data_IF_376293032394
#
_entry.id   IF_376293032394
#
_cell.length_a   1.000
_cell.length_b   1.000
_cell.length_c   1.000
_cell.angle_alpha   90.00
_cell.angle_beta   90.00
_cell.angle_gamma   90.00
#
_symmetry.space_group_name_H-M   'P 1'
#
loop_
_entity.id
_entity.type
_entity.pdbx_description
1 polymer ?
#
# COMPACT_ATOMS: atom_id res chain seq x y z
N UNK A 1 -4.41 21.52 -12.67
CA UNK A 1 -5.19 19.99 -12.29
C UNK A 1 -4.23 19.46 -12.34
N UNK A 2 -3.35 18.39 -11.02
CA UNK A 2 -1.93 17.62 -11.26
C UNK A 2 -2.45 16.15 -12.05
N UNK A 3 -1.99 16.44 -13.25
CA UNK A 3 -2.09 14.83 -14.03
C UNK A 3 -0.80 13.92 -13.62
N UNK A 4 -1.15 13.53 -12.31
CA UNK A 4 0.30 12.47 -11.53
C UNK A 4 -1.05 11.26 -10.88
N UNK A 5 0.17 10.39 -10.30
CA UNK A 5 -0.21 9.37 -9.36
C UNK A 5 0.07 9.57 -7.98
N UNK A 6 0.15 9.24 -6.67
CA UNK A 6 -0.15 9.36 -5.64
C UNK A 6 0.03 8.03 -5.37
N UNK A 7 1.46 8.11 -4.49
CA UNK A 7 1.64 6.05 -3.85
C UNK A 7 1.06 6.65 -2.07
N UNK A 8 0.19 5.66 -2.23
CA UNK A 8 -0.59 5.87 -0.78
C UNK A 8 -0.05 5.28 0.20
N UNK A 9 1.02 4.06 0.09
CA UNK A 9 1.11 3.40 0.65
C UNK A 9 3.28 3.03 0.02
N UNK A 10 4.36 3.48 0.68
CA UNK A 10 5.69 3.04 0.31
C UNK A 10 6.88 3.30 1.46
N UNK A 11 7.64 2.42 2.00
CA UNK A 11 8.71 2.24 2.45
C UNK A 11 9.90 3.21 1.78
N UNK A 12 9.78 4.04 1.43
CA UNK A 12 10.88 4.87 0.79
C UNK A 12 12.44 5.26 1.79
N UNK A 13 12.17 4.86 3.28
CA UNK A 13 13.28 4.69 4.43
C UNK A 13 13.57 3.63 4.14
N UNK A 14 13.17 2.64 3.76
CA UNK A 14 14.00 1.04 4.17
C UNK A 14 15.13 1.29 3.80
N UNK A 15 16.07 0.37 4.27
CA UNK A 15 17.63 0.35 3.83
C UNK A 15 17.74 -0.67 2.65
N UNK A 16 16.44 -1.54 2.23
CA UNK A 16 16.52 -1.98 0.84
C UNK A 16 16.74 -0.98 -0.46
N UNK A 17 16.18 0.72 -0.88
CA UNK A 17 16.91 1.33 -1.12
C UNK A 17 17.99 2.13 -0.95
N UNK A 18 18.96 2.39 0.51
CA UNK A 18 19.73 2.92 0.88
C UNK A 18 21.26 3.52 -0.44
N UNK A 19 21.13 2.06 -1.27
CA UNK A 19 22.39 1.93 -2.29
C UNK A 19 21.95 2.96 -3.77
N UNK A 20 20.45 2.91 -4.11
CA UNK A 20 19.97 3.65 -4.80
C UNK A 20 18.70 4.90 -4.70
N UNK A 21 18.57 5.13 -3.78
CA UNK A 21 17.23 5.69 -3.37
C UNK A 21 17.15 6.87 -4.16
N UNK A 22 17.87 7.74 -4.34
CA UNK A 22 17.92 8.65 -5.37
C UNK A 22 17.21 8.46 -6.69
N UNK A 23 17.95 7.37 -7.62
CA UNK A 23 17.66 6.83 -8.40
C UNK A 23 16.20 6.08 -9.00
N UNK A 24 16.01 5.43 -7.60
CA UNK A 24 14.30 4.96 -7.36
C UNK A 24 13.39 6.08 -7.11
N UNK A 25 13.72 7.10 -6.54
CA UNK A 25 12.70 8.02 -6.64
C UNK A 25 12.94 9.32 -7.78
N UNK A 26 13.82 9.46 -8.68
CA UNK A 26 13.94 10.00 -9.80
C UNK A 26 12.98 8.92 -10.83
N UNK A 27 12.95 7.88 -10.66
CA UNK A 27 12.45 6.80 -12.01
C UNK A 27 10.67 7.24 -11.35
N UNK A 28 9.96 6.95 -10.44
CA UNK A 28 9.19 7.00 -9.99
C UNK A 28 8.41 8.64 -10.37
N UNK A 29 9.49 9.78 -10.42
CA UNK A 29 9.12 11.15 -10.65
C UNK A 29 8.64 11.54 -11.83
N UNK A 30 9.47 10.73 -12.87
CA UNK A 30 9.40 10.73 -14.31
C UNK A 30 7.82 9.78 -15.14
N UNK A 31 7.37 9.32 -14.19
CA UNK A 31 6.47 7.80 -14.26
C UNK A 31 7.10 6.94 -15.59
N UNK A 32 8.40 6.56 -15.36
CA UNK A 32 9.16 5.71 -15.93
C UNK A 32 8.93 4.11 -15.47
N UNK A 33 7.77 3.65 -15.58
CA UNK A 33 7.81 2.35 -15.76
C UNK A 33 7.75 1.07 -16.55
N UNK A 34 8.38 -0.01 -16.09
CA UNK A 34 8.12 -0.87 -17.51
C UNK A 34 6.83 -1.02 -18.29
N UNK A 35 7.19 -0.91 -19.78
CA UNK A 35 5.78 -0.63 -20.33
C UNK A 35 4.93 -1.86 -20.26
N UNK A 36 3.96 -2.05 -20.69
CA UNK A 36 3.76 -3.24 -20.63
C UNK A 36 3.80 -4.51 -21.85
N UNK A 37 4.44 -3.82 -22.73
CA UNK A 37 5.01 -5.00 -23.85
C UNK A 37 6.43 -5.56 -22.99
N UNK A 38 6.50 -4.85 -22.04
CA UNK A 38 8.26 -5.54 -21.09
C UNK A 38 7.23 -6.91 -20.01
N UNK A 39 6.05 -6.92 -19.96
CA UNK A 39 5.27 -7.69 -19.09
C UNK A 39 5.35 -9.19 -19.69
N UNK A 40 5.65 -10.35 -19.38
CA UNK A 40 6.06 -11.46 -19.90
C UNK A 40 4.17 -12.31 -19.76
N UNK A 41 4.34 -13.14 -20.46
CA UNK A 41 2.79 -13.51 -20.19
C UNK A 41 2.67 -14.84 -19.53
N UNK A 42 1.85 -14.46 -18.26
CA UNK A 42 2.53 -15.21 -16.61
C UNK A 42 1.74 -16.45 -16.39
N UNK A 43 2.64 -17.56 -16.30
CA UNK A 43 2.13 -18.97 -16.01
C UNK A 43 2.40 -18.90 -14.34
N UNK A 44 2.61 -18.45 -13.68
CA UNK A 44 3.04 -18.62 -12.42
C UNK A 44 2.15 -18.24 -11.35
N UNK A 45 1.82 -19.18 -10.14
CA UNK A 45 1.19 -18.82 -9.49
C UNK A 45 1.69 -17.53 -8.17
N UNK A 46 1.30 -17.04 -7.28
CA UNK A 46 0.89 -15.99 -6.24
C UNK A 46 2.61 -16.96 -5.10
N UNK A 47 3.22 -16.04 -5.07
CA UNK A 47 4.33 -16.26 -3.78
C UNK A 47 3.12 -15.67 -3.22
N UNK A 48 3.67 -17.01 -2.24
CA UNK A 48 2.89 -16.00 -0.40
C UNK A 48 3.86 -14.58 0.11
N UNK A 49 2.75 -13.45 0.09
CA UNK A 49 2.93 -12.16 -0.05
C UNK A 49 3.92 -12.16 1.52
N UNK A 50 5.62 -12.16 0.91
CA UNK A 50 6.09 -11.59 1.86
C UNK A 50 6.46 -10.24 2.37
N UNK A 51 5.78 -9.71 3.71
CA UNK A 51 5.76 -8.55 4.35
C UNK A 51 7.15 -8.43 4.88
N UNK A 52 7.69 -7.05 5.54
CA UNK A 52 8.75 -7.05 6.50
C UNK A 52 9.07 -7.98 7.30
N UNK A 53 10.65 -8.57 7.14
CA UNK A 53 10.93 -9.13 8.54
C UNK A 53 11.04 -10.71 8.67
N UNK A 54 11.74 -11.37 6.96
CA UNK A 54 11.87 -12.71 7.39
C UNK A 54 13.35 -13.04 7.07
N UNK A 55 14.34 -11.97 7.50
CA UNK A 55 15.72 -12.06 7.26
C UNK A 55 16.01 -12.00 9.10
N UNK A 56 16.61 -13.07 9.51
CA UNK A 56 17.36 -13.52 10.45
C UNK A 56 16.96 -14.47 10.95
N UNK A 57 16.98 -16.02 10.74
CA UNK A 57 17.52 -17.20 11.73
C UNK A 57 18.16 -18.07 10.64
N UNK A 58 19.59 -18.78 10.94
CA UNK A 58 20.11 -19.42 10.13
C UNK A 58 19.64 -21.10 10.26
N UNK A 59 20.59 -21.61 9.28
CA UNK A 59 20.89 -23.08 8.95
C UNK A 59 20.25 -24.64 9.07
N UNK A 60 20.59 -24.81 7.69
CA UNK A 60 20.28 -26.57 7.32
C UNK A 60 19.16 -27.29 6.91
N UNK A 61 19.75 -28.25 6.30
CA UNK A 61 18.31 -28.33 4.60
C UNK A 61 17.78 -29.97 5.53
N UNK A 62 16.33 -30.40 4.80
CA UNK A 62 16.55 -31.39 4.08
C UNK A 62 15.05 -31.86 3.19
N UNK A 63 15.27 -32.33 1.70
CA UNK A 63 15.12 -32.49 0.69
C UNK A 63 13.96 -33.84 1.03
N UNK A 64 12.64 -33.53 0.82
CA UNK A 64 11.83 -35.31 0.68
C UNK A 64 10.96 -34.43 -0.21
N UNK A 65 11.07 -35.64 -1.30
CA UNK A 65 9.87 -35.95 -2.02
C UNK A 65 8.62 -35.81 -2.22
N UNK A 66 7.97 -35.05 -3.60
CA UNK A 66 6.55 -35.03 -3.58
C UNK A 66 5.93 -35.42 -4.95
N UNK A 67 5.38 -36.85 -5.53
CA UNK A 67 5.06 -37.67 -6.56
C UNK A 67 4.50 -36.86 -7.17
N UNK A 68 4.35 -37.17 -9.15
CA UNK A 68 3.58 -36.20 -9.88
C UNK A 68 1.64 -36.33 -10.05
N UNK A 69 1.61 -35.55 -10.26
CA UNK A 69 0.15 -35.01 -10.46
C UNK A 69 -0.32 -34.91 -12.09
N UNK A 70 -0.59 -36.24 -12.47
CA UNK A 70 -1.19 -36.04 -14.17
C UNK A 70 -2.69 -35.80 -13.68
N UNK A 71 -3.46 -34.94 -15.15
CA UNK A 71 -5.10 -35.25 -14.53
C UNK A 71 -5.33 -33.80 -15.61
N UNK A 72 -5.68 -34.44 -16.88
CA UNK A 72 -6.37 -32.93 -18.04
C UNK A 72 -7.48 -32.49 -17.89
N UNK A 73 -7.81 -31.36 -18.18
CA UNK A 73 -8.90 -30.85 -18.97
C UNK A 73 -10.02 -31.05 -18.21
N UNK A 74 -11.41 -29.69 -18.99
CA UNK A 74 -11.11 -28.57 -19.60
C UNK A 74 -11.91 -26.91 -19.63
N UNK A 75 -11.50 -26.43 -20.00
CA UNK A 75 -12.55 -25.28 -20.91
C UNK A 75 -12.30 -24.53 -19.81
N UNK A 76 -11.79 -23.22 -20.12
CA UNK A 76 -11.52 -21.89 -20.01
C UNK A 76 -12.27 -21.27 -21.17
N UNK A 77 -13.56 -20.40 -21.62
CA UNK A 77 -13.78 -20.06 -22.31
C UNK A 77 -12.83 -18.69 -22.43
N UNK A 78 -12.10 -18.43 -23.48
CA UNK A 78 -11.44 -17.06 -24.27
C UNK A 78 -12.03 -15.81 -23.56
N UNK A 79 -12.18 -15.30 -23.06
CA UNK A 79 -12.16 -13.57 -23.34
C UNK A 79 -11.46 -13.02 -24.21
N UNK A 80 -12.26 -12.51 -25.24
CA UNK A 80 -11.96 -12.09 -26.31
C UNK A 80 -11.40 -10.63 -26.43
N UNK A 81 -9.89 -11.16 -27.07
CA UNK A 81 -9.48 -9.73 -27.77
C UNK A 81 -10.33 -9.07 -28.09
N UNK A 82 -10.63 -7.69 -27.90
CA UNK A 82 -10.50 -6.38 -28.67
C UNK A 82 -10.76 -5.19 -28.02
N UNK A 83 -9.56 -4.48 -27.77
CA UNK A 83 -9.28 -3.48 -27.70
C UNK A 83 -8.05 -2.53 -27.44
N UNK A 84 -7.61 -1.97 -28.95
CA UNK A 84 -6.73 -1.17 -29.13
C UNK A 84 -6.06 -0.41 -27.71
N UNK A 85 -5.23 -0.98 -27.25
CA UNK A 85 -4.44 -0.25 -26.40
C UNK A 85 -3.63 0.89 -27.16
N UNK A 86 -4.31 1.77 -26.56
CA UNK A 86 -3.60 3.44 -26.80
C UNK A 86 -2.31 3.17 -26.03
N UNK A 87 -1.53 3.72 -26.84
CA UNK A 87 -0.04 4.38 -26.83
C UNK A 87 0.16 4.94 -25.38
N UNK A 88 0.75 3.88 -24.41
CA UNK A 88 1.87 4.62 -23.09
C UNK A 88 1.17 6.06 -22.32
N UNK A 89 0.67 6.51 -21.96
CA UNK A 89 0.24 7.62 -21.53
C UNK A 89 0.87 7.60 -20.26
N UNK A 90 2.01 8.80 -19.49
CA UNK A 90 3.25 9.05 -18.78
C UNK A 90 2.19 9.72 -17.79
N UNK A 91 2.05 9.18 -16.37
CA UNK A 91 1.63 9.62 -15.27
C UNK A 91 2.65 9.81 -13.94
N UNK A 92 3.23 10.67 -14.11
CA UNK A 92 4.33 10.86 -12.83
C UNK A 92 3.75 10.65 -11.27
N UNK A 93 4.67 9.53 -10.45
CA UNK A 93 4.23 9.84 -9.43
C UNK A 93 5.11 11.27 -8.01
N UNK A 94 3.53 11.91 -8.04
CA UNK A 94 3.59 13.53 -7.73
C UNK A 94 3.61 13.53 -5.80
N UNK A 95 3.42 11.95 -5.41
CA UNK A 95 3.38 12.37 -3.72
C UNK A 95 3.40 10.77 -3.65
N UNK A 96 4.20 10.66 -2.01
CA UNK A 96 4.26 9.32 -1.57
C UNK A 96 4.15 9.65 0.19
N UNK A 97 2.84 8.60 0.16
CA UNK A 97 2.93 8.73 2.42
C UNK A 97 3.76 7.73 2.60
N UNK A 98 4.88 8.07 2.94
CA UNK A 98 5.53 7.52 3.91
C UNK A 98 5.74 6.98 5.83
N UNK A 99 4.85 5.65 5.93
CA UNK A 99 4.88 5.30 7.03
C UNK A 99 5.80 4.53 7.83
N UNK A 100 5.88 5.51 9.21
CA UNK A 100 6.60 4.31 9.91
C UNK A 100 6.27 3.12 10.54
N UNK A 101 7.19 2.01 10.95
CA UNK A 101 6.68 0.97 11.28
C UNK A 101 6.85 0.78 13.50
N UNK A 102 7.73 1.49 13.31
CA UNK A 102 8.23 1.44 15.10
C UNK A 102 9.11 2.54 15.50
N UNK A 103 8.94 2.91 16.97
CA UNK A 103 9.48 4.15 17.43
C UNK A 103 11.21 4.18 16.27
N UNK A 104 11.70 3.52 16.39
CA UNK A 104 13.08 3.41 16.24
C UNK A 104 13.09 4.09 14.78
N UNK A 105 12.41 3.81 13.69
CA UNK A 105 12.27 4.03 12.26
C UNK A 105 11.32 5.86 12.56
N UNK A 106 10.92 6.43 13.30
CA UNK A 106 10.40 7.80 13.13
C UNK A 106 11.25 9.12 12.73
N UNK A 107 12.90 8.91 12.91
CA UNK A 107 13.74 9.86 12.75
C UNK A 107 13.84 9.40 11.06
N UNK A 108 14.66 7.92 10.69
CA UNK A 108 14.51 7.62 8.94
C UNK A 108 13.32 8.18 8.37
N UNK A 109 11.78 8.10 8.44
CA UNK A 109 11.23 8.50 7.61
C UNK A 109 10.94 10.07 7.95
N UNK A 110 11.07 10.42 8.83
CA UNK A 110 11.56 12.38 9.18
C UNK A 110 12.42 13.06 7.80
N UNK A 111 13.19 12.01 7.80
CA UNK A 111 14.51 12.37 7.25
C UNK A 111 14.52 12.69 5.80
N UNK A 112 13.61 11.24 5.49
CA UNK A 112 13.13 10.99 3.72
C UNK A 112 12.45 11.78 3.57
N UNK A 113 11.04 12.03 4.57
CA UNK A 113 10.45 13.05 3.92
C UNK A 113 10.74 14.69 3.78
N UNK A 114 11.85 14.93 4.18
CA UNK A 114 12.68 16.30 4.48
C UNK A 114 13.75 16.20 2.83
N UNK A 115 14.39 15.30 2.69
CA UNK A 115 15.33 15.31 1.61
C UNK A 115 14.36 14.92 0.29
N UNK A 116 13.29 14.31 0.28
CA UNK A 116 12.32 14.18 -1.05
C UNK A 116 11.53 15.25 -1.11
N UNK A 117 10.93 15.84 -1.57
CA UNK A 117 9.92 16.66 -2.71
C UNK A 117 8.66 15.66 -2.79
N UNK A 118 7.31 16.03 -2.53
CA UNK A 118 6.23 14.79 -2.06
C UNK A 118 6.12 13.88 -1.41
N UNK A 119 7.31 13.15 -0.14
CA UNK A 119 6.94 12.34 0.34
C UNK A 119 6.54 12.95 1.96
N UNK A 120 5.96 12.59 2.11
CA UNK A 120 4.72 12.47 3.36
C UNK A 120 4.65 11.83 4.45
N UNK A 121 5.04 12.25 5.44
CA UNK A 121 5.15 11.26 6.47
C UNK A 121 3.95 10.97 7.32
N UNK A 122 3.73 9.43 7.39
CA UNK A 122 2.78 9.09 8.31
C UNK A 122 3.81 8.16 9.67
N UNK A 123 3.29 8.46 11.04
CA UNK A 123 3.73 7.79 11.95
C UNK A 123 3.07 7.26 12.80
N UNK A 124 3.49 5.50 13.40
CA UNK A 124 2.89 4.69 14.09
C UNK A 124 3.50 3.27 14.30
N UNK A 125 3.10 2.89 15.08
CA UNK A 125 3.42 1.48 15.61
C UNK A 125 2.69 0.36 14.98
N UNK A 126 3.62 -0.53 13.63
CA UNK A 126 2.83 -1.72 12.99
C UNK A 126 2.90 -3.01 13.82
N UNK A 127 1.78 -3.47 13.92
CA UNK A 127 1.54 -4.42 14.45
C UNK A 127 2.63 -5.86 14.74
N UNK A 128 3.31 -6.10 13.65
CA UNK A 128 4.62 -7.03 13.48
C UNK A 128 5.54 -6.47 14.99
N UNK A 129 5.36 -5.03 15.12
CA UNK A 129 6.75 -4.52 16.17
C UNK A 129 6.39 -3.84 17.71
N UNK A 130 4.82 -4.41 17.67
CA UNK A 130 4.26 -4.48 19.34
C UNK A 130 5.38 -5.12 20.14
N UNK A 131 5.87 -6.10 20.05
CA UNK A 131 6.89 -6.92 21.03
C UNK A 131 8.05 -6.14 21.30
N UNK A 132 8.75 -4.91 20.21
CA UNK A 132 9.14 -4.33 20.59
C UNK A 132 9.26 -3.15 21.46
N UNK A 133 7.80 -2.46 21.24
CA UNK A 133 7.39 -1.40 21.75
C UNK A 133 7.23 -1.26 23.20
N UNK A 134 7.56 -0.50 23.98
CA UNK A 134 6.77 0.02 25.01
C UNK A 134 5.80 1.27 25.22
N UNK A 135 5.06 1.10 26.31
CA UNK A 135 4.31 2.35 26.70
C UNK A 135 4.07 3.38 26.13
N UNK A 136 6.10 3.61 26.24
CA UNK A 136 6.83 5.45 26.48
C UNK A 136 6.61 5.29 24.84
N UNK A 137 6.33 4.57 24.26
CA UNK A 137 6.57 4.92 22.50
C UNK A 137 5.51 5.25 22.26
N UNK A 138 4.40 4.97 23.02
CA UNK A 138 2.82 6.17 22.36
C UNK A 138 3.15 7.53 23.08
N UNK A 139 3.69 7.84 23.96
CA UNK A 139 4.26 9.38 24.29
C UNK A 139 5.20 10.14 23.19
N UNK A 140 6.31 9.04 22.83
CA UNK A 140 6.87 9.21 21.66
C UNK A 140 5.88 9.42 20.94
N UNK A 141 5.41 9.26 20.06
CA UNK A 141 4.10 8.79 18.72
C UNK A 141 3.39 10.88 19.17
N UNK A 142 3.16 10.62 20.16
CA UNK A 142 2.26 12.13 20.24
C UNK A 142 3.23 13.01 20.31
N UNK A 143 4.57 13.21 20.78
CA UNK A 143 5.50 14.26 20.45
C UNK A 143 6.32 14.07 19.03
N UNK A 144 5.66 13.60 18.55
CA UNK A 144 5.98 13.60 17.10
C UNK A 144 5.02 14.27 16.27
N UNK A 145 4.05 13.82 16.05
CA UNK A 145 2.84 14.22 16.10
C UNK A 145 2.66 16.24 16.22
N UNK A 146 3.13 16.30 17.12
CA UNK A 146 3.12 17.81 17.60
C UNK A 146 4.81 18.31 16.88
N UNK A 147 5.18 17.70 15.98
CA UNK A 147 6.67 18.18 15.94
C UNK A 147 6.33 18.16 14.62
N UNK A 148 5.96 16.92 14.00
CA UNK A 148 6.54 16.79 12.40
C UNK A 148 4.88 16.84 12.02
N UNK A 149 4.69 17.32 10.49
CA UNK A 149 3.39 17.24 9.89
C UNK A 149 2.94 16.73 9.15
N UNK A 150 2.49 15.35 10.25
CA UNK A 150 2.33 14.05 9.55
C UNK A 150 0.65 14.08 8.98
N UNK A 151 0.72 13.16 7.77
CA UNK A 151 -0.58 12.99 7.14
C UNK A 151 -1.56 12.12 7.56
N UNK A 152 -1.10 11.04 8.41
CA UNK A 152 -2.14 10.29 9.01
C UNK A 152 -1.26 9.99 10.36
N UNK A 153 -1.94 8.60 11.31
CA UNK A 153 -1.74 7.99 12.39
C UNK A 153 -0.94 6.63 11.93
N UNK A 154 -0.12 5.76 11.72
CA UNK A 154 0.47 4.64 10.64
C UNK A 154 1.67 4.89 10.71
N UNK A 155 2.06 3.59 10.41
CA UNK A 155 1.23 1.92 10.31
C UNK A 155 0.69 1.62 11.23
N UNK A 156 -0.69 1.26 11.52
CA UNK A 156 -1.22 0.71 12.57
C UNK A 156 -1.93 -0.45 11.89
N UNK A 157 -2.65 -1.36 13.25
CA UNK A 157 -3.57 -2.21 13.05
C UNK A 157 -3.37 -4.15 13.62
N UNK A 158 -3.57 -4.84 12.76
CA UNK A 158 -3.61 -5.88 13.37
C UNK A 158 -3.02 -6.94 11.95
N UNK A 159 -2.32 -8.06 12.49
CA UNK A 159 -1.47 -9.06 11.56
C UNK A 159 -1.81 -10.00 12.45
N UNK A 160 -2.56 -11.10 11.74
CA UNK A 160 -3.27 -12.61 12.50
C UNK A 160 -2.72 -13.82 11.35
N UNK A 161 -0.87 -13.24 10.70
CA UNK A 161 -0.29 -14.21 9.53
C UNK A 161 0.58 -14.31 10.28
N UNK A 162 1.31 -13.38 11.03
CA UNK A 162 3.12 -14.11 11.21
C UNK A 162 3.00 -14.53 12.74
N UNK A 163 3.40 -15.09 13.14
CA UNK A 163 3.39 -16.13 14.23
C UNK A 163 5.22 -15.95 15.17
N UNK A 164 5.36 -15.83 16.25
CA UNK A 164 4.47 -16.27 17.19
C UNK A 164 3.94 -14.57 17.64
N UNK A 165 2.37 -14.73 17.36
CA UNK A 165 1.78 -13.62 17.46
C UNK A 165 0.75 -13.61 19.19
N UNK A 166 1.43 -11.88 19.87
CA UNK A 166 0.44 -11.65 20.75
C UNK A 166 -0.82 -10.83 20.38
N UNK A 167 -2.12 -11.55 20.21
CA UNK A 167 -2.97 -10.58 19.98
C UNK A 167 -3.59 -9.69 20.93
N UNK A 168 -3.46 -9.66 22.14
CA UNK A 168 -3.96 -9.17 23.05
C UNK A 168 -3.15 -7.25 22.93
N UNK A 169 -1.53 -7.72 22.98
CA UNK A 169 -0.91 -6.54 22.58
C UNK A 169 -1.03 -5.71 21.59
N UNK A 170 -1.12 -6.71 20.50
CA UNK A 170 -1.41 -5.84 18.89
C UNK A 170 -2.75 -4.66 19.48
N UNK A 171 -3.78 -5.84 19.71
CA UNK A 171 -5.14 -4.90 20.10
C UNK A 171 -5.14 -3.37 21.02
N UNK A 172 -4.45 -3.35 22.13
CA UNK A 172 -4.15 -3.04 22.75
C UNK A 172 -3.14 -1.39 22.12
N UNK A 173 -2.16 -1.75 21.57
CA UNK A 173 -1.55 -0.56 20.29
C UNK A 173 -2.33 -0.28 19.50
N UNK A 174 -2.79 -1.16 18.84
CA UNK A 174 -3.83 -0.47 17.57
C UNK A 174 -5.00 0.75 18.59
N UNK A 175 -5.57 0.10 19.52
CA UNK A 175 -7.08 1.02 20.20
C UNK A 175 -5.98 2.25 20.93
N UNK A 176 -4.75 2.34 21.56
CA UNK A 176 -4.28 3.51 21.81
C UNK A 176 -3.81 3.90 20.49
N UNK A 177 -3.17 4.10 19.54
CA UNK A 177 -3.20 4.52 17.91
C UNK A 177 -4.18 5.17 18.02
N UNK A 178 -5.65 4.62 17.71
CA UNK A 178 -6.76 4.88 17.35
C UNK A 178 -6.81 6.57 18.27
N UNK A 179 -6.85 6.38 19.33
CA UNK A 179 -7.24 6.98 20.26
C UNK A 179 -6.38 8.73 19.73
N UNK A 180 -4.90 8.45 19.65
CA UNK A 180 -4.02 9.09 19.17
C UNK A 180 -4.16 10.01 18.34
N UNK A 181 -4.88 9.05 17.35
CA UNK A 181 -5.57 9.41 15.88
C UNK A 181 -6.60 10.39 16.13
N UNK A 182 -7.52 10.15 17.01
CA UNK A 182 -8.60 11.07 17.39
C UNK A 182 -8.11 12.39 17.75
N UNK A 183 -7.63 12.38 18.60
CA UNK A 183 -6.70 13.40 19.42
C UNK A 183 -6.12 14.63 18.91
N UNK A 184 -5.50 14.23 17.50
CA UNK A 184 -5.06 15.11 16.64
C UNK A 184 -5.46 15.17 15.23
N UNK A 185 -6.80 14.42 15.72
CA UNK A 185 -7.73 14.59 14.42
C UNK A 185 -7.24 13.99 12.98
N UNK A 186 -6.64 12.82 13.45
CA UNK A 186 -5.83 12.74 11.59
C UNK A 186 -6.07 11.60 11.76
N UNK A 187 -6.27 11.16 10.35
CA UNK A 187 -6.91 9.71 9.36
C UNK A 187 -6.14 8.78 9.80
N UNK A 188 -6.27 7.62 9.75
CA UNK A 188 -5.32 6.43 9.96
C UNK A 188 -4.80 5.37 8.64
N UNK A 189 -3.65 5.25 8.84
CA UNK A 189 -3.17 4.23 7.81
C UNK A 189 -3.15 3.06 8.51
N UNK A 190 -4.20 1.78 7.71
CA UNK A 190 -4.71 0.16 8.28
C UNK A 190 -3.49 -0.53 7.77
N UNK A 191 -2.87 -1.36 8.82
CA UNK A 191 -2.57 -2.93 7.91
C UNK A 191 -3.55 -3.53 8.87
N UNK A 192 -3.48 -4.19 7.41
CA UNK A 192 -4.85 -5.28 7.70
C UNK A 192 -4.35 -6.48 7.60
N UNK A 193 -4.27 -7.68 7.82
CA UNK A 193 -3.87 -9.63 7.59
C UNK A 193 -4.38 -10.05 8.52
N UNK A 194 -5.61 -10.82 8.13
CA UNK A 194 -6.65 -12.23 8.65
C UNK A 194 -7.51 -11.43 9.20
N UNK A 195 -7.59 -10.02 9.76
CA UNK A 195 -7.84 -9.15 10.91
C UNK A 195 -9.02 -8.41 10.42
N UNK A 196 -10.25 -8.10 9.45
CA UNK A 196 -10.39 -7.06 8.78
C UNK A 196 -12.10 -7.11 10.31
N UNK A 197 -12.52 -7.81 9.92
CA UNK A 197 -13.55 -7.67 11.59
C UNK A 197 -12.77 -7.43 12.81
N UNK A 198 -11.80 -7.82 13.62
CA UNK A 198 -11.73 -6.87 14.91
C UNK A 198 -11.35 -5.60 14.33
N UNK A 199 -10.33 -5.33 13.13
CA UNK A 199 -10.27 -4.32 12.59
C UNK A 199 -11.70 -3.06 12.77
N UNK A 200 -12.71 -3.50 12.07
CA UNK A 200 -13.80 -2.87 11.82
C UNK A 200 -14.34 -2.36 13.46
N UNK A 201 -14.38 -4.00 14.11
CA UNK A 201 -15.32 -3.98 15.24
C UNK A 201 -14.07 -2.26 16.61
N UNK A 202 -13.10 -2.82 16.42
CA UNK A 202 -12.52 -1.46 17.08
C UNK A 202 -12.44 -0.17 16.43
N UNK A 203 -12.48 0.02 14.84
CA UNK A 203 -13.14 1.66 14.06
C UNK A 203 -14.46 1.87 14.49
N UNK A 204 -15.84 0.80 15.13
CA UNK A 204 -16.59 1.60 15.76
C UNK A 204 -16.73 1.74 16.73
N UNK A 205 -16.12 1.42 17.98
CA UNK A 205 -15.83 1.88 19.04
C UNK A 205 -15.02 2.90 19.21
N UNK A 206 -14.03 3.24 18.51
CA UNK A 206 -13.09 4.39 18.26
C UNK A 206 -13.16 5.00 17.19
N UNK A 207 -14.07 5.95 16.83
CA UNK A 207 -14.52 6.59 15.80
C UNK A 207 -13.04 7.30 15.40
N UNK A 208 -12.69 7.55 14.06
CA UNK A 208 -11.66 7.82 13.71
C UNK A 208 -12.26 8.69 12.13
N UNK A 209 -11.16 9.79 12.09
CA UNK A 209 -11.62 10.70 11.23
C UNK A 209 -11.96 10.16 9.42
N UNK A 210 -11.41 8.35 8.81
CA UNK A 210 -11.04 7.76 8.40
C UNK A 210 -9.99 7.67 8.13
N UNK A 211 -9.38 6.85 6.90
CA UNK A 211 -8.16 6.78 6.66
C UNK A 211 -8.38 5.76 5.39
N UNK A 212 -6.98 4.58 5.19
CA UNK A 212 -6.96 4.29 4.39
C UNK A 212 -6.77 2.62 4.97
N UNK A 213 -7.47 1.57 4.19
CA UNK A 213 -6.94 -0.10 4.88
C UNK A 213 -6.54 -0.30 3.42
N UNK A 214 -4.65 0.07 3.52
CA UNK A 214 -3.64 -0.63 2.64
C UNK A 214 -4.00 -2.05 2.57
N UNK A 215 -3.40 -2.42 1.49
CA UNK A 215 -3.54 -3.58 0.46
C UNK A 215 -4.31 -4.84 0.95
N UNK A 216 -5.96 -3.85 0.23
CA UNK A 216 -6.91 -4.67 0.87
C UNK A 216 -7.19 -5.45 0.16
N UNK A 217 -7.40 -6.82 0.86
CA UNK A 217 -7.93 -8.25 0.54
C UNK A 217 -9.12 -9.08 0.69
N UNK A 218 -10.04 -8.27 1.67
CA UNK A 218 -11.14 -8.71 1.90
C UNK A 218 -12.42 -8.52 0.74
N UNK A 219 -13.71 -9.47 1.94
CA UNK A 219 -14.71 -9.20 1.23
C UNK A 219 -15.52 -8.24 0.53
N UNK A 220 -16.19 -8.11 -0.57
CA UNK A 220 -17.10 -7.01 -1.08
C UNK A 220 -17.91 -6.16 0.46
N UNK A 221 -18.44 -7.30 0.92
CA UNK A 221 -18.58 -6.79 2.10
C UNK A 221 -17.90 -5.93 3.27
N UNK A 222 -16.73 -6.67 3.38
CA UNK A 222 -16.00 -5.43 4.19
C UNK A 222 -15.57 -4.54 4.00
N UNK A 223 -15.26 -4.48 1.99
CA UNK A 223 -15.39 -3.09 1.62
C UNK A 223 -16.27 -1.98 1.77
N UNK A 224 -17.51 -2.93 1.59
CA UNK A 224 -18.38 -1.48 1.98
C UNK A 224 -18.53 -0.87 3.14
N UNK A 225 -18.36 -1.89 4.59
CA UNK A 225 -18.28 -1.85 5.75
C UNK A 225 -17.22 -0.60 5.67
N UNK A 226 -15.97 -0.39 5.54
CA UNK A 226 -15.00 0.23 5.17
C UNK A 226 -15.08 1.71 4.76
N UNK A 227 -16.10 1.64 3.44
CA UNK A 227 -16.20 2.84 2.77
C UNK A 227 -17.57 3.72 3.82
N UNK A 228 -18.35 3.04 4.66
CA UNK A 228 -19.27 3.33 5.07
C UNK A 228 -18.70 4.30 6.81
N UNK A 229 -17.56 3.47 6.86
CA UNK A 229 -16.15 4.26 8.39
C UNK A 229 -15.72 5.68 7.51
N UNK A 230 -15.94 6.05 5.77
CA UNK A 230 -15.00 7.30 5.53
C UNK A 230 -13.51 6.53 5.16
N UNK A 231 -13.46 5.43 4.72
CA UNK A 231 -12.01 4.58 4.23
C UNK A 231 -12.29 4.92 2.65
N UNK A 232 -11.10 4.76 2.55
CA UNK A 232 -10.43 4.49 1.20
C UNK A 232 -9.51 2.82 0.86
N UNK A 233 -9.42 1.97 0.31
CA UNK A 233 -9.08 1.15 -0.47
C UNK A 233 -7.89 0.71 -1.18
N UNK A 234 -6.55 0.90 -0.58
CA UNK A 234 -5.15 0.40 -1.03
C UNK A 234 -5.51 -0.85 -2.07
N UNK A 235 -5.15 -0.85 -3.35
CA UNK A 235 -4.49 -1.35 -4.12
C UNK A 235 -3.43 -0.82 -5.01
N UNK A 236 -2.50 -2.44 -4.87
CA UNK A 236 -1.48 -2.32 -5.06
C UNK A 236 -0.78 -3.31 -5.81
N UNK A 237 0.29 -3.87 -6.11
CA UNK A 237 0.76 -5.32 -6.33
C UNK A 237 -0.15 -6.78 -6.75
N UNK A 238 -0.76 -6.53 -5.82
CA UNK A 238 -1.65 -7.89 -5.64
C UNK A 238 -2.55 -7.98 -6.91
N UNK A 239 -3.33 -6.89 -7.12
CA UNK A 239 -4.24 -6.83 -7.99
C UNK A 239 -3.84 -7.17 -9.84
N UNK A 240 -2.08 -6.74 -9.67
CA UNK A 240 -1.84 -7.49 -11.23
C UNK A 240 -1.75 -8.59 -11.50
N UNK A 241 -1.64 -9.70 -10.49
CA UNK A 241 -1.79 -11.52 -10.70
C UNK A 241 -3.52 -11.49 -11.34
N UNK A 242 -2.77 -12.27 -12.65
CA UNK A 242 -4.23 -12.73 -13.22
C UNK A 242 -4.95 -13.80 -11.89
N UNK A 243 -4.20 -14.46 -11.01
CA UNK A 243 -5.51 -15.83 -10.46
C UNK A 243 -5.76 -14.90 -9.39
N UNK A 244 -5.58 -13.71 -9.13
CA UNK A 244 -6.10 -12.91 -7.59
C UNK A 244 -7.21 -12.53 -8.17
N UNK A 245 -8.32 -13.15 -8.23
CA UNK A 245 -9.79 -13.19 -8.90
C UNK A 245 -10.92 -12.31 -7.73
N UNK A 246 -10.22 -12.61 -6.59
CA UNK A 246 -11.17 -11.65 -5.60
C UNK A 246 -10.98 -10.13 -5.83
N UNK A 247 -9.72 -10.11 -5.89
CA UNK A 247 -9.25 -8.54 -5.42
C UNK A 247 -9.34 -7.92 -7.08
N UNK A 248 -9.28 -8.23 -8.03
CA UNK A 248 -9.38 -8.36 -8.97
C UNK A 248 -10.83 -7.44 -9.69
N UNK A 249 -11.57 -8.27 -9.20
CA UNK A 249 -13.33 -8.29 -9.47
C UNK A 249 -13.71 -6.92 -8.46
N UNK A 250 -13.15 -6.84 -7.21
CA UNK A 250 -13.12 -5.58 -6.23
C UNK A 250 -12.99 -4.40 -7.08
N UNK A 251 -11.21 -4.69 -7.80
CA UNK A 251 -10.51 -3.38 -8.41
C UNK A 251 -12.07 -2.90 -9.87
N UNK A 252 -12.07 -3.96 -10.32
CA UNK A 252 -13.02 -3.82 -11.13
C UNK A 252 -14.92 -2.94 -10.78
N UNK A 253 -15.31 -3.23 -9.87
CA UNK A 253 -16.59 -3.31 -9.15
C UNK A 253 -17.42 -2.12 -8.37
N UNK A 254 -15.78 -2.13 -6.98
CA UNK A 254 -16.31 -1.03 -6.32
C UNK A 254 -16.30 0.30 -6.69
N UNK A 255 -17.41 1.33 -6.27
CA UNK A 255 -16.96 3.20 -6.34
C UNK A 255 -15.61 3.03 -6.43
N UNK A 256 -15.71 4.27 -7.72
CA UNK A 256 -14.16 4.77 -8.42
C UNK A 256 -13.73 5.56 -6.74
N UNK A 257 -14.58 6.33 -6.59
CA UNK A 257 -14.24 7.39 -5.40
C UNK A 257 -13.82 6.30 -3.65
N UNK A 258 -13.78 5.16 -3.88
CA UNK A 258 -13.61 4.44 -2.61
C UNK A 258 -11.35 3.57 -2.91
N UNK A 259 -11.59 4.15 -4.30
CA UNK A 259 -10.13 3.33 -4.71
C UNK A 259 -9.16 4.01 -4.38
N UNK A 260 -7.57 3.88 -3.53
CA UNK A 260 -6.63 4.74 -3.73
C UNK A 260 -5.77 3.64 -4.32
N UNK A 261 -4.10 4.14 -4.74
CA UNK A 261 -3.36 3.33 -5.56
C UNK A 261 -2.22 3.57 -4.62
N UNK A 262 -1.56 2.01 -4.48
CA UNK A 262 0.01 1.87 -3.91
C UNK A 262 1.09 1.10 -4.09
N UNK A 263 2.17 0.98 -3.96
CA UNK A 263 3.14 -0.13 -4.37
C UNK A 263 3.07 -0.81 -3.21
N UNK A 264 3.42 0.05 -2.25
CA UNK A 264 4.18 -1.26 -0.80
C UNK A 264 5.23 -1.25 -0.90
N UNK A 265 5.86 -0.52 -1.57
CA UNK A 265 7.31 -0.46 -2.11
C UNK A 265 8.39 -0.63 -0.65
N UNK A 266 9.72 -1.64 -0.80
CA UNK A 266 9.61 -3.03 -1.27
C UNK A 266 9.02 -4.13 -1.49
N UNK A 267 8.03 -3.86 -0.44
CA UNK A 267 6.92 -5.31 -0.89
C UNK A 267 6.28 -5.35 -2.06
N UNK A 268 5.23 -6.84 -1.73
CA UNK A 268 3.95 -6.87 -2.56
C UNK A 268 4.47 -6.56 -4.17
N UNK A 269 5.63 -7.14 -4.33
CA UNK A 269 5.93 -6.99 -6.11
C UNK A 269 4.66 -7.09 -7.22
N UNK A 270 4.89 -6.36 -7.72
CA UNK A 270 3.71 -6.77 -8.85
C UNK A 270 4.42 -7.88 -9.62
N UNK A 271 3.36 -8.28 -10.76
CA UNK A 271 3.53 -9.36 -11.58
C UNK A 271 4.83 -9.45 -12.25
N UNK A 272 5.26 -9.04 -13.22
CA UNK A 272 6.42 -8.36 -13.89
C UNK A 272 7.66 -7.76 -12.86
N UNK A 273 7.69 -8.07 -11.62
CA UNK A 273 9.01 -8.31 -11.04
C UNK A 273 9.03 -9.73 -10.62
N UNK A 274 8.71 -11.11 -11.29
CA UNK A 274 8.87 -12.29 -10.69
C UNK A 274 9.21 -12.56 -9.42
N UNK A 275 8.82 -11.71 -8.44
CA UNK A 275 9.46 -11.68 -6.86
C UNK A 275 10.51 -10.86 -6.59
N UNK A 276 11.04 -9.92 -7.81
CA UNK A 276 12.16 -8.84 -7.53
C UNK A 276 11.60 -7.83 -6.49
N UNK A 277 12.40 -6.97 -6.36
CA UNK A 277 12.37 -5.60 -5.22
C UNK A 277 11.32 -4.85 -6.19
N UNK A 278 10.26 -4.31 -5.40
CA UNK A 278 9.05 -3.52 -6.20
C UNK A 278 9.71 -1.82 -5.66
N UNK A 279 9.36 -1.34 -6.62
CA UNK A 279 9.59 0.19 -6.08
C UNK A 279 8.50 1.02 -6.41
N UNK A 280 8.37 2.02 -6.11
CA UNK A 280 7.15 3.29 -6.30
C UNK A 280 6.94 3.68 -7.79
N UNK A 281 8.39 3.27 -8.52
CA UNK A 281 8.13 3.24 -10.28
C UNK A 281 7.14 2.42 -10.75
N UNK A 282 6.32 1.76 -9.96
CA UNK A 282 5.53 0.56 -10.38
C UNK A 282 3.99 1.11 -10.29
N UNK A 283 3.69 1.95 -9.54
CA UNK A 283 2.86 2.70 -9.43
C UNK A 283 1.70 2.91 -11.05
N UNK A 284 2.58 3.17 -11.72
CA UNK A 284 1.86 3.76 -13.20
C UNK A 284 1.67 2.32 -13.96
N UNK A 285 2.26 1.32 -14.20
CA UNK A 285 1.84 -0.12 -14.67
C UNK A 285 0.61 -0.71 -13.45
N UNK A 286 0.92 -0.46 -12.36
CA UNK A 286 -0.69 -0.81 -11.46
C UNK A 286 -1.61 0.34 -11.93
N UNK A 287 -1.26 1.13 -12.33
CA UNK A 287 -2.11 2.01 -12.34
C UNK A 287 -3.24 1.88 -13.72
N UNK A 288 -2.21 1.40 -14.47
CA UNK A 288 -2.35 1.13 -16.16
C UNK A 288 -3.72 -0.22 -16.16
N UNK A 289 -2.91 -1.22 -14.95
CA UNK A 289 -4.11 -2.28 -14.43
C UNK A 289 -4.98 -2.20 -14.00
N UNK A 290 -5.22 -0.99 -13.40
CA UNK A 290 -6.38 -0.77 -12.36
C UNK A 290 -7.67 -0.05 -14.46
N UNK A 291 -7.06 0.85 -14.50
CA UNK A 291 -7.61 1.59 -16.18
C UNK A 291 -7.83 0.71 -17.06
N UNK A 292 -7.16 -0.75 -17.07
CA UNK A 292 -7.54 -2.16 -17.84
C UNK A 292 -9.43 -2.42 -17.44
N UNK A 293 -8.81 -3.13 -15.94
CA UNK A 293 -10.01 -3.78 -15.29
C UNK A 293 -11.33 -2.89 -15.30
N UNK A 294 -11.49 -1.60 -15.23
CA UNK A 294 -12.48 -0.23 -15.67
C UNK A 294 -12.53 -0.62 -16.99
N UNK A 295 -12.06 -0.72 -18.17
CA UNK A 295 -11.94 0.01 -19.06
C UNK A 295 -12.08 1.47 -19.07
N UNK A 296 -11.76 2.68 -18.39
CA UNK A 296 -11.61 3.96 -18.49
C UNK A 296 -9.45 4.09 -18.20
N UNK A 297 -10.23 5.18 -19.27
CA UNK A 297 -8.90 5.97 -19.82
C UNK A 297 -7.78 6.11 -18.16
N UNK A 298 -6.10 5.93 -18.49
CA UNK A 298 -5.31 6.37 -17.62
C UNK A 298 -5.49 7.50 -16.76
N UNK A 299 -5.77 8.47 -17.76
CA UNK A 299 -5.69 9.88 -17.13
C UNK A 299 -7.27 9.91 -15.74
N UNK A 300 -8.12 8.93 -15.98
CA UNK A 300 -9.22 9.26 -15.40
C UNK A 300 -9.30 8.50 -13.88
N UNK A 301 -8.75 7.57 -13.98
CA UNK A 301 -7.67 6.72 -13.31
C UNK A 301 -7.34 7.20 -12.06
N UNK A 302 -6.19 8.30 -12.85
CA UNK A 302 -5.12 9.14 -11.83
C UNK A 302 -5.70 10.29 -11.17
N UNK A 303 -6.53 10.57 -12.07
CA UNK A 303 -7.12 12.13 -12.07
C UNK A 303 -8.13 11.38 -10.60
N UNK A 304 -9.22 10.26 -10.72
CA UNK A 304 -9.76 9.85 -9.29
C UNK A 304 -9.13 9.51 -7.97
N UNK A 305 -7.95 8.62 -8.50
CA UNK A 305 -7.22 8.03 -7.39
C UNK A 305 -6.22 9.15 -6.56
N UNK A 306 -6.03 9.93 -6.89
CA UNK A 306 -5.43 11.27 -6.60
C UNK A 306 -6.59 12.16 -6.01
N UNK A 307 -7.42 12.20 -6.51
CA UNK A 307 -8.50 13.23 -5.75
C UNK A 307 -9.05 12.35 -4.35
N UNK A 308 -8.86 11.16 -4.02
CA UNK A 308 -9.24 9.77 -3.68
C UNK A 308 -8.67 9.86 -1.98
N UNK A 309 -7.30 10.02 -2.78
CA UNK A 309 -5.87 10.05 -1.71
C UNK A 309 -5.90 11.46 -1.28
N UNK A 310 -6.13 12.19 -1.41
CA UNK A 310 -6.25 14.04 -1.41
C UNK A 310 -7.39 14.71 -0.30
N UNK A 311 -8.30 13.92 -0.47
CA UNK A 311 -9.90 13.81 -0.03
C UNK A 311 -9.76 12.99 1.49
N UNK A 312 -8.92 11.60 1.67
CA UNK A 312 -8.71 10.81 3.11
C UNK A 312 -7.49 11.16 3.76
N UNK A 313 -6.40 12.14 2.77
CA UNK A 313 -5.39 12.42 3.39
C UNK A 313 -4.93 14.42 3.48
N UNK A 314 -5.98 14.95 4.28
CA UNK A 314 -6.30 16.42 3.50
C UNK A 314 -5.04 16.91 4.04
N UNK A 315 -4.07 16.61 4.79
CA UNK A 315 -2.95 17.39 5.03
C UNK A 315 -1.48 17.02 4.19
N UNK A 316 -2.10 16.00 2.72
CA UNK A 316 -1.10 15.67 2.11
C UNK A 316 -0.77 16.59 1.19
N UNK A 317 -1.88 17.58 0.66
CA UNK A 317 -1.88 18.87 0.02
C UNK A 317 -0.48 19.91 0.28
N UNK A 318 0.49 19.55 1.37
CA UNK A 318 0.97 20.54 2.05
C UNK A 318 2.52 19.63 1.22
N UNK A 319 2.50 18.88 0.59
CA UNK A 319 3.75 17.83 0.28
C UNK A 319 3.46 18.03 -1.56
N UNK A 320 2.24 18.09 -2.11
CA UNK A 320 1.97 18.25 -3.55
C UNK A 320 3.01 19.29 -3.84
N UNK A 321 3.38 19.35 -5.16
CA UNK A 321 4.02 20.49 -6.36
C UNK A 321 2.71 21.77 -6.16
N UNK A 322 3.35 22.57 -5.93
CA UNK A 322 2.45 24.28 -6.20
C UNK A 322 1.95 24.47 -7.61
N UNK A 323 1.10 24.20 -8.24
CA UNK A 323 1.10 24.85 -9.45
C UNK A 323 1.50 26.13 -9.49
N UNK A 324 2.99 25.70 -10.20
CA UNK A 324 3.87 27.11 -10.92
C UNK A 324 5.28 26.92 -11.22
N UNK A 325 5.67 25.70 -10.59
CA UNK A 325 7.50 25.12 -10.68
C UNK A 325 7.92 24.29 -11.09
N UNK A 326 6.58 24.40 -12.74
CA UNK A 326 7.19 23.95 -13.68
C UNK A 326 8.00 24.74 -14.75
N UNK A 327 8.98 25.00 -14.57
CA UNK A 327 9.63 25.49 -15.81
C UNK A 327 10.93 25.20 -15.91
#
# INVERSE_FOLDING_TARGET
MHDGLIDTHCHLDAAEFDADRDAVFAAAKVGAGPSQADVPPVGGSEPGLRAWGANEVGAGPSQADAPPVGGSEPGLRAWGANNEVGAGGTAPVIAFVVPAVERANFGAVASVCRAYPGCAPAYGIHPMYVDRAHPEDLDALRDTLRREPAVAVGEIGLDRHVEPRDDARQAFYFVEQLKIAREFGLPVLLHVRRAIDPILKCLRETRVAGGIAHAFNGSRQQAEEFIRLGFKLGFGGAMTFPGSKRIRELAATLPLDAIVLETDAPDIPPVWKNGGRNTPADLLPIAQTLAQLRQLPLAEIAQATTRNARAVLPRLDRYLPTTGETR
#
